data_IF_153797214911
#
_entry.id   IF_153797214911
#
_cell.length_a   1.000
_cell.length_b   1.000
_cell.length_c   1.000
_cell.angle_alpha   90.00
_cell.angle_beta   90.00
_cell.angle_gamma   90.00
#
_symmetry.space_group_name_H-M   'P 1'
#
loop_
_entity.id
_entity.type
_entity.pdbx_description
1 polymer ?
#
# COMPACT_ATOMS: atom_id res chain seq x y z
N UNK A 1 19.47 10.61 -9.40
CA UNK A 1 18.28 9.57 -9.44
C UNK A 1 18.30 9.16 -10.41
N UNK A 2 18.27 9.97 -11.92
CA UNK A 2 18.06 9.06 -13.29
C UNK A 2 18.73 8.34 -13.60
N UNK A 3 20.21 7.54 -13.25
CA UNK A 3 20.68 6.70 -13.42
C UNK A 3 19.59 5.23 -12.94
N UNK A 4 19.05 5.50 -11.44
CA UNK A 4 18.36 4.55 -11.03
C UNK A 4 16.87 4.06 -11.86
N UNK A 5 16.56 4.97 -12.79
CA UNK A 5 15.38 4.54 -13.45
C UNK A 5 15.37 3.63 -14.43
N UNK A 6 17.17 3.26 -14.82
CA UNK A 6 17.71 2.24 -15.17
C UNK A 6 18.42 0.92 -14.79
N UNK A 7 18.37 0.83 -13.70
CA UNK A 7 18.99 -0.35 -12.70
C UNK A 7 17.64 -1.20 -12.29
N UNK A 8 17.59 -2.43 -11.97
CA UNK A 8 16.86 -3.36 -11.94
C UNK A 8 17.15 -4.38 -11.35
N UNK A 9 15.89 -5.18 -10.45
CA UNK A 9 16.76 -6.18 -10.11
C UNK A 9 17.14 -7.74 -11.25
N UNK A 10 18.17 -7.58 -11.93
CA UNK A 10 18.31 -8.56 -12.79
C UNK A 10 18.66 -9.75 -12.29
N UNK A 11 18.86 -9.93 -11.52
CA UNK A 11 18.83 -11.57 -10.71
C UNK A 11 17.19 -12.17 -10.99
N UNK A 12 16.31 -11.01 -10.23
CA UNK A 12 14.83 -12.38 -10.15
C UNK A 12 14.67 -12.35 -11.92
N UNK A 13 14.71 -10.83 -12.51
CA UNK A 13 14.45 -11.38 -14.09
C UNK A 13 15.29 -12.29 -15.10
N UNK A 14 16.35 -13.14 -14.64
CA UNK A 14 17.18 -13.89 -15.71
C UNK A 14 16.43 -15.30 -14.79
N UNK A 15 16.49 -15.18 -12.77
CA UNK A 15 14.89 -16.11 -12.51
C UNK A 15 13.73 -16.99 -13.35
N UNK A 16 12.93 -15.74 -13.41
CA UNK A 16 11.90 -15.71 -14.12
C UNK A 16 11.94 -16.26 -15.29
N UNK A 17 13.12 -15.74 -16.09
CA UNK A 17 12.76 -16.38 -17.45
C UNK A 17 13.09 -17.58 -17.20
N UNK A 18 14.43 -18.46 -16.53
CA UNK A 18 14.88 -19.86 -16.13
C UNK A 18 13.37 -20.54 -15.79
N UNK A 19 12.60 -20.06 -14.61
CA UNK A 19 11.47 -20.36 -14.23
C UNK A 19 10.42 -20.86 -15.32
N UNK A 20 10.20 -19.85 -16.33
CA UNK A 20 9.57 -20.27 -17.26
C UNK A 20 9.95 -21.22 -18.41
N UNK A 21 11.40 -21.78 -18.37
CA UNK A 21 11.84 -22.67 -19.28
C UNK A 21 11.45 -23.61 -18.55
N UNK A 22 11.72 -24.40 -17.02
CA UNK A 22 11.42 -25.28 -16.35
C UNK A 22 9.78 -25.53 -16.23
N UNK A 23 9.28 -24.51 -16.11
CA UNK A 23 7.53 -24.73 -16.31
C UNK A 23 6.87 -23.51 -17.00
N UNK A 24 6.97 -23.97 -18.41
CA UNK A 24 6.16 -22.91 -19.29
C UNK A 24 4.85 -22.65 -18.68
N UNK A 25 4.32 -20.51 -18.95
CA UNK A 25 3.10 -20.67 -18.77
C UNK A 25 2.10 -21.64 -19.58
N UNK A 26 0.95 -21.51 -19.16
CA UNK A 26 -0.11 -22.54 -19.64
C UNK A 26 -1.19 -22.09 -20.74
N UNK A 27 -0.64 -20.65 -21.36
CA UNK A 27 -1.10 -19.94 -22.70
C UNK A 27 0.20 -19.69 -23.40
N UNK A 28 1.03 -20.31 -24.52
CA UNK A 28 1.73 -19.72 -25.03
C UNK A 28 0.86 -18.67 -26.59
N UNK A 29 -0.52 -18.70 -26.08
CA UNK A 29 -1.21 -18.23 -27.16
C UNK A 29 -2.35 -16.83 -26.87
N UNK A 30 -1.57 -15.41 -27.33
CA UNK A 30 -2.30 -14.39 -27.12
C UNK A 30 -3.89 -14.38 -27.06
N UNK A 31 -4.80 -13.97 -26.54
CA UNK A 31 -6.21 -13.87 -27.37
C UNK A 31 -6.04 -12.96 -27.91
N UNK A 32 -5.82 -13.34 -29.21
CA UNK A 32 -6.50 -12.62 -30.49
C UNK A 32 -7.37 -11.95 -30.44
N UNK A 33 -7.69 -10.65 -30.88
CA UNK A 33 -8.44 -9.87 -31.35
C UNK A 33 -9.89 -10.19 -30.30
N UNK A 34 -10.47 -9.73 -29.81
CA UNK A 34 -12.13 -9.00 -29.75
C UNK A 34 -12.10 -8.02 -28.55
N UNK A 35 -12.80 -6.49 -28.33
CA UNK A 35 -12.83 -5.72 -27.52
C UNK A 35 -14.26 -6.04 -26.98
N UNK A 36 -14.37 -7.25 -25.87
CA UNK A 36 -15.34 -7.89 -24.79
C UNK A 36 -14.44 -7.63 -23.74
N UNK A 37 -14.27 -7.21 -22.90
CA UNK A 37 -14.45 -7.73 -21.24
C UNK A 37 -15.56 -8.11 -20.84
N UNK A 38 -15.93 -8.94 -21.67
CA UNK A 38 -17.20 -10.13 -21.00
C UNK A 38 -16.95 -11.54 -22.16
N UNK A 39 -16.14 -11.82 -21.02
CA UNK A 39 -15.91 -13.51 -20.98
C UNK A 39 -15.99 -13.72 -19.28
N UNK A 40 -17.42 -14.23 -18.95
CA UNK A 40 -17.55 -15.05 -17.45
C UNK A 40 -16.51 -15.78 -18.10
N UNK A 41 -15.36 -15.78 -17.15
CA UNK A 41 -14.65 -17.23 -16.66
C UNK A 41 -15.58 -18.51 -16.62
N UNK A 42 -16.21 -19.05 -17.47
CA UNK A 42 -16.80 -20.25 -16.48
C UNK A 42 -15.79 -20.59 -16.33
N UNK A 43 -15.84 -21.50 -14.81
CA UNK A 43 -14.77 -22.56 -14.38
C UNK A 43 -14.33 -24.06 -15.13
N UNK A 44 -13.92 -23.84 -15.99
CA UNK A 44 -13.21 -25.08 -16.30
C UNK A 44 -12.23 -25.70 -15.67
N UNK A 45 -12.26 -26.41 -14.85
CA UNK A 45 -11.73 -27.52 -14.27
C UNK A 45 -9.94 -27.21 -13.61
N UNK A 46 -9.90 -26.98 -12.45
CA UNK A 46 -8.40 -27.17 -11.81
C UNK A 46 -7.32 -27.77 -12.13
N UNK A 47 -6.74 -26.24 -13.56
CA UNK A 47 -5.57 -26.07 -13.43
C UNK A 47 -4.82 -25.42 -12.64
N UNK A 48 -3.61 -26.96 -12.01
CA UNK A 48 -2.88 -26.74 -11.06
C UNK A 48 -2.39 -25.03 -11.27
N UNK A 49 -2.42 -24.06 -10.31
CA UNK A 49 -1.90 -23.05 -10.05
C UNK A 49 -0.45 -22.33 -10.25
N UNK A 50 -0.19 -22.17 -11.44
CA UNK A 50 1.56 -21.45 -11.26
C UNK A 50 2.14 -20.75 -10.22
N UNK A 51 2.48 -21.27 -9.26
CA UNK A 51 3.02 -20.31 -8.07
C UNK A 51 5.21 -20.65 -8.15
N UNK A 52 5.41 -19.15 -9.02
CA UNK A 52 6.90 -19.36 -9.43
C UNK A 52 7.55 -19.77 -8.54
N UNK A 53 7.02 -19.25 -6.70
CA UNK A 53 7.70 -19.76 -5.62
C UNK A 53 8.21 -21.15 -5.39
N UNK A 54 7.20 -21.12 -5.46
CA UNK A 54 6.83 -23.47 -5.59
C UNK A 54 7.83 -23.76 -6.16
N UNK A 55 7.90 -23.58 -7.86
CA UNK A 55 8.74 -24.10 -8.77
C UNK A 55 10.25 -23.61 -8.22
N UNK A 56 10.37 -21.69 -7.91
CA UNK A 56 11.67 -22.02 -7.06
C UNK A 56 12.18 -22.36 -5.96
N UNK A 57 11.19 -23.11 -5.51
CA UNK A 57 11.57 -23.73 -3.81
C UNK A 57 12.24 -25.21 -4.31
N UNK A 58 11.20 -25.87 -5.82
CA UNK A 58 11.73 -27.28 -5.89
C UNK A 58 13.02 -26.95 -6.25
N UNK A 59 13.16 -26.20 -7.38
CA UNK A 59 14.37 -26.28 -8.14
C UNK A 59 15.55 -25.64 -8.13
N UNK A 60 15.71 -24.47 -7.00
CA UNK A 60 16.74 -24.29 -6.79
C UNK A 60 18.24 -24.88 -6.75
N UNK A 61 18.02 -25.88 -6.81
CA UNK A 61 19.26 -26.69 -6.19
C UNK A 61 19.73 -27.41 -7.71
N UNK A 62 19.12 -27.29 -8.91
CA UNK A 62 19.44 -27.63 -9.79
C UNK A 62 20.06 -26.59 -10.71
N UNK A 63 19.30 -25.25 -10.25
CA UNK A 63 19.81 -24.14 -11.65
C UNK A 63 20.83 -23.33 -10.47
N UNK A 64 22.58 -22.65 -10.64
CA UNK A 64 23.16 -22.14 -10.58
C UNK A 64 22.09 -20.21 -10.08
N UNK A 65 21.55 -19.95 -11.02
CA UNK A 65 21.05 -18.63 -11.06
C UNK A 65 19.95 -19.23 -9.99
N UNK A 66 18.54 -20.27 -10.13
CA UNK A 66 17.45 -20.33 -8.97
C UNK A 66 18.58 -20.70 -8.06
N UNK A 67 19.29 -21.06 -7.71
CA UNK A 67 20.18 -21.10 -6.41
C UNK A 67 21.10 -19.41 -5.93
N UNK A 68 21.47 -19.00 -6.89
CA UNK A 68 21.65 -17.51 -6.35
C UNK A 68 20.39 -16.76 -5.46
N UNK A 69 19.53 -16.71 -6.24
CA UNK A 69 18.23 -16.02 -5.66
C UNK A 69 18.03 -16.91 -4.39
N UNK A 70 17.95 -18.15 -4.12
CA UNK A 70 17.66 -18.66 -3.03
C UNK A 70 18.24 -18.38 -2.28
N UNK A 71 19.44 -18.32 -2.16
CA UNK A 71 20.69 -17.85 -1.15
C UNK A 71 20.36 -17.03 -0.81
N UNK A 72 20.36 -15.90 -1.65
CA UNK A 72 20.02 -14.17 -1.80
C UNK A 72 19.09 -13.97 -0.27
N UNK A 73 17.68 -14.78 -0.91
CA UNK A 73 16.11 -14.59 0.11
C UNK A 73 16.58 -15.34 1.40
N UNK A 74 17.17 -16.36 1.35
CA UNK A 74 17.71 -17.21 2.63
C UNK A 74 18.83 -16.30 3.46
N UNK A 75 19.61 -15.26 2.92
CA UNK A 75 20.86 -14.55 3.82
C UNK A 75 20.08 -13.85 4.61
N UNK A 76 20.02 -13.68 5.74
CA UNK A 76 19.74 -12.89 7.03
C UNK A 76 20.89 -11.62 7.05
N UNK A 77 20.85 -10.32 6.54
CA UNK A 77 21.36 -9.34 6.75
C UNK A 77 22.21 -9.30 7.97
N UNK A 78 23.17 -8.24 8.20
CA UNK A 78 24.38 -8.21 9.42
C UNK A 78 23.03 -7.06 10.07
N UNK A 79 22.64 -6.08 9.63
CA UNK A 79 21.79 -5.29 10.47
C UNK A 79 20.44 -5.71 10.65
N UNK A 80 20.13 -6.16 10.39
CA UNK A 80 18.98 -7.15 10.62
C UNK A 80 18.98 -7.34 12.47
N UNK A 81 17.71 -6.70 13.19
CA UNK A 81 17.61 -6.94 14.76
C UNK A 81 16.29 -7.65 14.19
N UNK A 82 15.74 -8.56 14.88
CA UNK A 82 14.91 -9.51 15.00
C UNK A 82 13.65 -9.06 16.30
N UNK A 83 14.07 -8.61 17.45
CA UNK A 83 13.14 -7.86 18.01
C UNK A 83 13.40 -6.21 18.01
N UNK A 84 13.88 -5.73 16.81
CA UNK A 84 13.62 -4.32 16.14
C UNK A 84 12.22 -4.57 15.38
N UNK A 85 12.37 -5.93 14.38
CA UNK A 85 11.48 -6.03 13.57
C UNK A 85 10.24 -6.29 14.48
N UNK A 86 9.85 -6.84 15.57
CA UNK A 86 8.74 -7.69 16.29
C UNK A 86 8.27 -6.50 16.59
N UNK A 87 9.20 -5.55 17.39
CA UNK A 87 8.31 -3.79 17.66
C UNK A 87 8.32 -3.19 16.56
N UNK A 88 8.85 -3.09 14.96
CA UNK A 88 8.19 -2.49 13.89
C UNK A 88 7.10 -2.69 13.32
N UNK A 89 6.71 -4.49 13.72
CA UNK A 89 5.45 -5.23 13.42
C UNK A 89 4.22 -4.27 14.15
N UNK A 90 4.39 -4.67 15.35
CA UNK A 90 3.52 -3.60 16.18
C UNK A 90 3.20 -2.15 16.09
N UNK A 91 4.36 -1.42 16.20
CA UNK A 91 3.95 -0.33 15.49
C UNK A 91 2.76 -0.19 14.38
N UNK A 92 2.77 -0.77 13.26
CA UNK A 92 1.99 -0.90 12.29
C UNK A 92 0.03 -1.50 12.75
N UNK A 93 0.23 -2.23 13.95
CA UNK A 93 -1.41 -2.26 14.17
C UNK A 93 -1.40 -0.89 15.82
N UNK A 94 -0.26 -1.07 16.42
CA UNK A 94 -0.78 0.72 16.99
C UNK A 94 -1.08 2.08 16.46
N UNK A 95 -0.87 1.89 15.23
CA UNK A 95 -1.83 2.87 14.60
C UNK A 95 -2.52 2.52 13.25
N UNK A 96 -3.31 0.83 13.57
CA UNK A 96 -3.64 0.01 12.40
C UNK A 96 -4.93 0.95 11.30
N UNK A 97 -5.85 1.84 11.97
CA UNK A 97 -6.34 2.24 11.59
C UNK A 97 -6.27 3.20 10.84
N UNK A 98 -4.97 4.18 11.49
CA UNK A 98 -4.48 5.38 10.65
C UNK A 98 -3.35 4.98 9.65
N UNK A 99 -2.76 3.90 9.89
CA UNK A 99 -2.19 3.36 8.84
C UNK A 99 -2.62 2.92 7.59
N UNK A 100 -3.68 2.08 7.83
CA UNK A 100 -4.38 1.51 6.68
C UNK A 100 -5.39 3.14 5.78
N UNK A 101 -5.77 3.88 6.44
CA UNK A 101 -6.36 5.30 5.95
C UNK A 101 -5.16 5.94 5.04
N UNK A 102 -3.83 5.74 5.26
CA UNK A 102 -2.72 6.34 5.06
C UNK A 102 -2.57 5.51 3.69
N UNK A 103 -2.09 4.57 4.06
CA UNK A 103 -1.94 3.53 2.67
C UNK A 103 -2.69 3.53 1.50
N UNK A 104 -4.32 3.77 1.80
CA UNK A 104 -5.43 3.49 1.00
C UNK A 104 -5.36 5.14 0.18
N UNK A 105 -4.97 5.81 1.08
CA UNK A 105 -5.12 7.57 -0.11
C UNK A 105 -3.81 8.06 0.10
N UNK A 106 -3.02 7.97 1.16
CA UNK A 106 -1.67 9.20 0.72
C UNK A 106 -0.80 8.01 0.25
N UNK A 107 -0.51 6.66 0.41
CA UNK A 107 0.25 5.82 -0.62
C UNK A 107 -0.31 5.54 -1.68
N UNK A 108 -1.43 4.88 -1.97
CA UNK A 108 -1.91 3.72 -2.93
C UNK A 108 -2.22 5.55 -4.02
N UNK A 109 -3.46 6.09 -3.51
CA UNK A 109 -3.62 7.20 -4.74
C UNK A 109 -3.25 8.46 -4.90
N UNK A 110 -2.12 8.98 -3.75
CA UNK A 110 -1.49 10.17 -3.96
C UNK A 110 -0.35 9.56 -4.44
N UNK A 111 0.17 8.00 -4.16
CA UNK A 111 1.41 7.77 -5.01
C UNK A 111 0.69 7.67 -6.80
N UNK A 112 -0.14 7.35 -7.12
CA UNK A 112 -0.80 8.02 -8.82
C UNK A 112 -0.24 9.42 -9.29
N UNK A 113 -0.01 9.72 -8.20
CA UNK A 113 0.71 11.61 -8.70
C UNK A 113 1.99 11.56 -9.47
N UNK A 114 3.11 9.97 -9.20
CA UNK A 114 4.05 8.91 -9.81
C UNK A 114 3.84 8.99 -11.25
N UNK A 115 3.62 10.19 -12.29
CA UNK A 115 3.32 9.57 -13.42
C UNK A 115 3.98 8.93 -14.10
N UNK A 116 5.26 8.35 -13.70
CA UNK A 116 6.29 7.11 -14.41
C UNK A 116 5.53 6.04 -13.83
N UNK A 117 5.51 5.48 -12.56
CA UNK A 117 4.78 4.79 -12.29
C UNK A 117 3.13 4.26 -12.49
N UNK A 118 2.63 5.39 -12.83
CA UNK A 118 1.00 5.13 -13.43
C UNK A 118 1.00 4.26 -14.55
N UNK A 119 2.04 4.97 -15.36
CA UNK A 119 2.17 4.89 -16.38
C UNK A 119 2.25 3.34 -16.68
N UNK A 120 3.28 2.52 -15.88
CA UNK A 120 3.84 0.94 -15.20
C UNK A 120 2.31 0.66 -15.17
N UNK A 121 1.64 1.01 -14.26
CA UNK A 121 0.76 0.16 -13.69
C UNK A 121 -0.60 0.43 -14.79
N UNK A 122 -0.73 1.30 -15.22
CA UNK A 122 -1.99 1.75 -16.32
C UNK A 122 -1.86 0.32 -17.41
N UNK A 123 -0.39 -0.44 -17.81
CA UNK A 123 -0.54 -1.52 -18.27
C UNK A 123 -0.81 -2.72 -18.32
N UNK A 124 -0.61 -2.50 -16.97
CA UNK A 124 -0.92 -4.26 -16.27
C UNK A 124 -2.79 -4.26 -16.09
N UNK A 125 -3.37 -3.40 -16.29
CA UNK A 125 -4.89 -3.22 -16.25
C UNK A 125 -5.38 -3.77 -15.01
N UNK A 126 -4.75 -3.67 -14.22
CA UNK A 126 -5.25 -4.19 -12.65
C UNK A 126 -5.90 -3.04 -11.65
N UNK A 127 -5.73 -1.73 -12.33
CA UNK A 127 -6.38 -0.59 -11.83
C UNK A 127 -7.82 -0.28 -12.30
N UNK A 128 -8.18 -1.18 -13.16
CA UNK A 128 -9.80 -0.52 -13.48
C UNK A 128 -10.70 -0.85 -12.34
N UNK A 129 -11.99 -0.34 -12.19
CA UNK A 129 -13.18 -0.14 -10.97
C UNK A 129 -13.33 -1.94 -10.58
N UNK A 130 -13.56 -2.88 -11.82
CA UNK A 130 -13.72 -4.10 -11.16
C UNK A 130 -12.38 -5.02 -10.56
N UNK A 131 -11.68 -4.48 -10.72
CA UNK A 131 -10.30 -5.23 -10.26
C UNK A 131 -9.49 -4.54 -9.16
N UNK A 132 -9.71 -3.09 -8.76
CA UNK A 132 -8.36 -2.37 -8.28
C UNK A 132 -8.91 -2.99 -7.07
N UNK A 133 -10.08 -3.15 -5.95
CA UNK A 133 -10.63 -3.16 -5.16
C UNK A 133 -9.56 -4.61 -4.27
N UNK A 134 -9.97 -5.88 -5.33
CA UNK A 134 -8.77 -7.17 -5.31
C UNK A 134 -7.90 -6.72 -4.58
N UNK A 135 -7.39 -5.75 -5.53
CA UNK A 135 -5.74 -5.99 -5.90
C UNK A 135 -5.29 -5.21 -4.35
N UNK A 136 -5.85 -4.10 -4.37
CA UNK A 136 -5.71 -3.42 -2.56
C UNK A 136 -5.92 -4.33 -1.55
N UNK A 137 -7.14 -5.63 -1.65
CA UNK A 137 -7.03 -6.58 -0.62
C UNK A 137 -5.73 -7.41 -0.86
N UNK A 138 -5.07 -7.62 -2.22
CA UNK A 138 -3.80 -8.73 -2.31
C UNK A 138 -2.78 -7.99 -1.54
N UNK A 139 -2.46 -7.07 -1.48
CA UNK A 139 -1.68 -6.01 -1.13
C UNK A 139 -1.82 -5.83 0.66
N UNK A 140 -3.09 -5.43 0.29
CA UNK A 140 -3.23 -5.41 2.23
C UNK A 140 -2.68 -6.94 2.71
N UNK A 141 -3.61 -8.40 2.20
CA UNK A 141 -2.73 -9.42 2.76
C UNK A 141 -1.42 -9.58 2.90
N UNK A 142 -0.74 -9.43 1.88
CA UNK A 142 1.04 -9.30 1.71
C UNK A 142 2.02 -8.36 3.52
N UNK A 143 1.08 -7.45 3.72
CA UNK A 143 1.24 -6.51 4.77
C UNK A 143 0.66 -7.37 5.85
N UNK A 144 -0.25 -7.71 5.99
CA UNK A 144 -0.78 -8.51 7.41
C UNK A 144 0.20 -9.61 7.30
N UNK A 145 0.58 -10.04 6.08
CA UNK A 145 1.27 -11.46 6.71
C UNK A 145 3.03 -11.14 6.27
N UNK A 146 3.46 -9.91 6.30
CA UNK A 146 4.63 -9.55 6.95
C UNK A 146 4.86 -8.87 8.03
N UNK A 147 3.63 -8.77 8.53
CA UNK A 147 3.64 -8.15 10.39
C UNK A 147 2.65 -8.98 10.84
N UNK A 148 2.51 -10.16 10.62
CA UNK A 148 1.36 -10.96 11.68
C UNK A 148 2.42 -11.64 12.30
N UNK A 149 3.71 -11.61 12.72
CA UNK A 149 4.52 -12.26 13.11
C UNK A 149 5.97 -12.52 13.25
N UNK A 150 6.88 -12.77 13.95
CA UNK A 150 8.67 -12.52 13.24
C UNK A 150 8.60 -14.18 12.32
N UNK A 151 7.93 -15.24 12.69
CA UNK A 151 7.81 -16.44 12.35
C UNK A 151 7.44 -15.92 10.57
N UNK A 152 7.06 -15.17 10.91
CA UNK A 152 5.58 -15.32 9.26
C UNK A 152 6.75 -14.00 8.49
N UNK A 153 8.05 -13.57 8.65
CA UNK A 153 8.63 -12.53 7.79
C UNK A 153 10.15 -13.23 7.87
N UNK A 154 10.44 -14.43 8.57
CA UNK A 154 11.94 -15.16 8.59
C UNK A 154 11.53 -16.25 7.87
N UNK A 155 13.10 -16.66 7.24
CA UNK A 155 13.33 -17.04 5.89
C UNK A 155 11.93 -18.68 6.26
N UNK A 156 11.29 -18.83 5.26
CA UNK A 156 10.64 -19.80 5.31
C UNK A 156 9.12 -19.74 5.68
N UNK A 157 9.31 -18.50 6.22
CA UNK A 157 7.46 -17.73 6.71
C UNK A 157 6.43 -17.54 5.91
N UNK A 158 5.35 -16.86 6.26
CA UNK A 158 4.25 -16.66 5.02
C UNK A 158 4.73 -15.36 4.69
N UNK A 159 4.58 -14.31 5.13
CA UNK A 159 5.17 -13.11 4.75
C UNK A 159 6.50 -13.48 3.89
N UNK A 160 7.66 -13.97 4.39
CA UNK A 160 8.70 -13.89 3.78
C UNK A 160 8.16 -14.14 2.64
N UNK A 161 7.74 -16.03 2.30
CA UNK A 161 7.37 -16.62 1.05
C UNK A 161 6.53 -15.51 0.39
N UNK A 162 5.78 -15.00 0.69
CA UNK A 162 4.74 -13.73 -0.08
C UNK A 162 5.65 -12.56 -0.18
N UNK A 163 6.84 -12.48 0.08
CA UNK A 163 7.60 -10.95 -0.40
C UNK A 163 8.05 -11.70 -1.68
N UNK A 164 8.45 -12.91 -2.18
CA UNK A 164 9.12 -13.90 -3.49
C UNK A 164 8.58 -13.47 -4.00
N UNK A 165 6.99 -14.13 -3.56
CA UNK A 165 5.89 -13.94 -4.89
C UNK A 165 5.68 -12.71 -5.75
N UNK A 166 5.64 -11.52 -4.73
CA UNK A 166 5.52 -10.41 -5.55
C UNK A 166 6.98 -10.04 -6.05
N UNK A 167 7.89 -10.40 -6.01
CA UNK A 167 9.33 -9.85 -6.68
C UNK A 167 9.17 -10.59 -7.82
N UNK A 168 9.16 -11.90 -7.60
CA UNK A 168 9.02 -12.87 -8.41
C UNK A 168 7.83 -12.18 -9.84
N UNK A 169 6.78 -11.98 -9.36
CA UNK A 169 5.57 -11.08 -10.11
C UNK A 169 6.31 -10.08 -10.80
N UNK A 170 7.16 -8.89 -9.76
CA UNK A 170 7.62 -7.91 -10.41
C UNK A 170 8.42 -8.12 -11.48
N UNK A 171 9.29 -8.98 -11.84
CA UNK A 171 10.18 -9.69 -12.67
C UNK A 171 9.14 -9.94 -13.72
N UNK A 172 7.90 -11.04 -13.55
CA UNK A 172 7.09 -11.17 -14.92
C UNK A 172 6.36 -10.19 -15.06
N UNK A 173 6.12 -8.77 -14.72
CA UNK A 173 5.21 -8.03 -15.20
C UNK A 173 6.53 -7.05 -16.27
N UNK A 174 7.56 -6.90 -15.35
CA UNK A 174 8.47 -6.10 -16.18
C UNK A 174 9.00 -6.68 -17.64
N UNK A 175 9.57 -8.01 -17.47
CA UNK A 175 10.15 -8.77 -18.76
C UNK A 175 8.89 -9.24 -19.49
N UNK A 176 7.23 -8.85 -19.18
CA UNK A 176 6.32 -8.47 -20.38
C UNK A 176 5.63 -7.21 -20.81
N UNK A 177 6.35 -6.11 -20.15
CA UNK A 177 6.54 -4.77 -20.69
C UNK A 177 7.44 -4.94 -21.52
N UNK A 178 8.22 -5.49 -21.28
CA UNK A 178 9.68 -5.16 -22.32
C UNK A 178 9.46 -5.76 -23.10
N UNK A 179 8.82 -6.93 -23.57
CA UNK A 179 8.44 -7.84 -24.63
C UNK A 179 7.69 -7.13 -25.47
N UNK A 180 6.85 -6.22 -25.10
CA UNK A 180 5.54 -5.65 -26.01
C UNK A 180 6.07 -4.35 -26.27
N UNK A 181 7.32 -4.19 -25.76
CA UNK A 181 7.69 -2.76 -25.99
C UNK A 181 8.80 -3.17 -27.39
N UNK A 182 9.64 -4.19 -27.03
CA UNK A 182 10.27 -4.44 -28.47
C UNK A 182 9.45 -5.19 -29.79
N UNK A 183 8.13 -5.60 -29.49
CA UNK A 183 7.43 -5.52 -30.47
C UNK A 183 6.50 -4.37 -31.09
N UNK A 184 6.22 -3.46 -30.12
CA UNK A 184 5.65 -2.50 -30.82
C UNK A 184 6.02 -1.10 -29.85
N UNK A 185 7.54 -0.49 -30.37
CA UNK A 185 8.24 0.61 -29.09
C UNK A 185 7.39 1.63 -29.05
N UNK A 186 6.33 1.95 -29.25
CA UNK A 186 5.08 3.35 -28.64
C UNK A 186 4.48 2.92 -27.75
N UNK A 187 4.33 1.57 -27.37
CA UNK A 187 3.57 0.86 -26.27
C UNK A 187 4.49 1.43 -24.61
N UNK A 188 5.34 1.39 -24.82
CA UNK A 188 5.81 1.88 -23.91
C UNK A 188 7.49 2.35 -23.78
N UNK A 189 7.36 3.96 -23.20
CA UNK A 189 8.53 5.36 -23.49
C UNK A 189 9.72 4.36 -22.14
N UNK A 190 10.49 3.89 -22.24
CA UNK A 190 11.70 3.49 -21.37
C UNK A 190 12.41 4.64 -21.19
N UNK A 191 12.85 5.38 -22.28
CA UNK A 191 13.71 6.71 -22.07
C UNK A 191 12.96 7.54 -20.87
N UNK A 192 11.62 7.47 -21.02
CA UNK A 192 11.21 8.53 -20.34
C UNK A 192 10.78 8.56 -19.08
N UNK A 193 10.16 7.12 -18.88
CA UNK A 193 9.49 6.54 -17.70
C UNK A 193 10.88 5.97 -16.71
N UNK A 194 11.69 5.23 -17.55
CA UNK A 194 12.67 4.24 -16.96
C UNK A 194 11.97 3.22 -17.51
N UNK A 195 12.97 1.71 -17.18
CA UNK A 195 12.65 0.62 -17.11
C UNK A 195 11.38 -0.19 -16.22
N UNK A 196 10.84 -0.75 -16.67
CA UNK A 196 9.47 -0.73 -15.69
C UNK A 196 9.77 -1.03 -13.84
N UNK A 197 9.35 -0.85 -12.95
CA UNK A 197 10.21 -1.48 -11.88
C UNK A 197 11.36 -1.55 -11.50
N UNK A 198 11.69 -0.11 -11.68
CA UNK A 198 12.95 -0.32 -11.49
C UNK A 198 13.79 0.04 -10.06
N UNK A 199 14.48 0.34 -10.03
CA UNK A 199 15.09 0.63 -8.82
C UNK A 199 14.70 1.92 -8.07
N UNK A 200 14.18 3.05 -8.64
CA UNK A 200 13.41 4.44 -7.88
C UNK A 200 12.97 3.96 -7.57
N UNK A 201 11.56 3.17 -8.65
CA UNK A 201 10.34 3.28 -7.99
C UNK A 201 10.01 2.27 -7.07
N UNK A 202 10.97 1.85 -6.72
CA UNK A 202 11.11 0.44 -5.95
C UNK A 202 11.41 0.79 -4.69
N UNK A 203 12.25 2.05 -4.36
CA UNK A 203 12.67 2.69 -2.88
C UNK A 203 11.30 3.82 -3.36
N UNK A 204 10.98 4.03 -4.26
CA UNK A 204 9.86 4.81 -3.77
C UNK A 204 8.59 4.41 -3.29
N UNK A 205 8.47 3.32 -3.41
CA UNK A 205 7.30 2.29 -2.74
C UNK A 205 7.75 1.83 -1.95
N UNK A 206 8.80 1.07 -1.17
CA UNK A 206 8.90 0.67 0.36
C UNK A 206 8.90 1.98 1.36
N UNK A 207 9.76 3.52 0.24
CA UNK A 207 9.05 4.27 1.44
C UNK A 207 7.62 4.82 1.43
N UNK A 208 6.99 4.17 0.47
CA UNK A 208 5.09 5.02 0.85
C UNK A 208 4.41 3.85 1.47
N UNK A 209 5.16 2.74 2.05
CA UNK A 209 4.65 2.06 3.15
C UNK A 209 5.55 2.28 4.35
N UNK A 210 6.80 3.20 4.43
CA UNK A 210 7.24 3.49 5.36
C UNK A 210 7.69 5.16 6.10
N UNK A 211 8.41 5.71 5.40
CA UNK A 211 8.96 6.90 5.47
C UNK A 211 7.49 8.00 5.56
N UNK A 212 6.58 7.81 4.22
CA UNK A 212 5.47 8.55 4.00
C UNK A 212 4.60 8.49 5.09
N UNK A 213 4.24 7.17 5.81
CA UNK A 213 3.59 6.98 6.85
C UNK A 213 3.81 7.73 7.53
N UNK A 214 5.37 7.68 8.30
CA UNK A 214 6.05 8.39 9.46
C UNK A 214 5.84 9.65 9.72
N UNK A 215 6.31 10.66 8.19
CA UNK A 215 6.32 11.80 8.67
C UNK A 215 5.42 12.55 7.58
N UNK A 216 4.13 12.08 6.81
CA UNK A 216 3.83 12.95 6.36
C UNK A 216 2.25 12.07 6.41
N UNK A 217 1.80 10.98 6.31
CA UNK A 217 0.65 10.84 6.64
C UNK A 217 0.04 10.88 8.02
N UNK A 218 0.87 9.75 8.80
CA UNK A 218 0.50 10.12 10.86
C UNK A 218 0.13 11.46 11.18
N UNK A 219 1.60 12.07 10.68
CA UNK A 219 1.10 13.59 10.94
C UNK A 219 -0.09 14.55 10.85
N UNK A 220 -0.18 14.17 9.11
CA UNK A 220 -1.76 15.20 8.80
C UNK A 220 -2.82 14.27 9.53
N UNK A 221 -2.64 13.07 9.98
CA UNK A 221 -3.97 12.97 11.09
C UNK A 221 -3.46 13.12 12.62
N UNK A 222 -2.74 13.59 12.95
CA UNK A 222 -2.33 14.30 14.04
C UNK A 222 -1.69 13.27 15.15
N UNK A 223 -1.12 12.35 14.36
CA UNK A 223 -0.03 10.83 15.23
C UNK A 223 1.13 11.82 15.00
N UNK A 224 1.93 11.11 16.20
CA UNK A 224 3.75 11.37 15.77
C UNK A 224 4.02 10.49 16.77
N UNK A 225 5.31 9.36 15.95
CA UNK A 225 5.91 8.43 16.22
C UNK A 225 6.72 8.78 17.54
N UNK A 226 7.42 8.00 18.19
CA UNK A 226 8.69 8.06 19.17
C UNK A 226 9.51 7.93 18.13
N UNK A 227 11.21 8.21 18.48
CA UNK A 227 12.20 8.05 17.82
C UNK A 227 12.27 6.61 17.59
N UNK A 228 12.04 5.78 19.09
CA UNK A 228 12.16 4.21 18.46
C UNK A 228 11.14 3.45 18.29
N UNK A 229 10.04 3.81 17.94
CA UNK A 229 9.31 3.47 17.13
C UNK A 229 9.32 4.01 15.35
N UNK A 230 10.39 4.60 15.08
CA UNK A 230 10.63 5.31 13.62
C UNK A 230 11.81 4.76 13.39
N UNK A 231 12.54 4.40 13.90
CA UNK A 231 13.63 3.17 13.66
C UNK A 231 13.34 1.75 13.92
N UNK A 232 12.05 1.23 14.44
CA UNK A 232 11.42 -0.06 14.52
C UNK A 232 10.73 -0.12 13.39
N UNK A 233 9.81 0.39 13.11
CA UNK A 233 9.14 0.71 12.02
C UNK A 233 9.97 1.02 10.51
N UNK A 234 11.16 1.86 10.64
CA UNK A 234 11.96 1.84 9.33
C UNK A 234 12.63 0.66 8.66
N UNK A 235 13.05 -0.33 10.45
CA UNK A 235 13.97 -1.37 10.20
C UNK A 235 13.02 -2.97 9.15
N UNK A 236 11.89 -3.14 9.74
CA UNK A 236 11.17 -3.48 9.27
C UNK A 236 10.68 -3.22 7.84
N UNK A 237 10.46 -2.30 7.22
CA UNK A 237 10.32 -2.33 6.19
C UNK A 237 11.50 -1.97 5.09
N UNK A 238 12.86 -1.77 5.21
CA UNK A 238 13.93 -2.07 5.03
C UNK A 238 14.36 -3.66 4.76
N UNK A 239 13.90 -4.58 5.85
CA UNK A 239 13.95 -5.89 5.42
C UNK A 239 12.78 -6.00 4.12
N UNK A 240 11.51 -5.53 4.38
CA UNK A 240 10.79 -6.02 3.42
C UNK A 240 11.45 -5.49 1.71
N UNK A 241 11.63 -4.70 2.40
CA UNK A 241 12.69 -4.36 0.72
C UNK A 241 14.15 -4.86 0.61
N UNK A 242 14.31 -5.22 1.45
CA UNK A 242 15.76 -6.40 0.98
C UNK A 242 15.08 -7.69 0.43
N UNK A 243 14.18 -8.01 0.77
CA UNK A 243 13.53 -9.19 0.14
C UNK A 243 12.76 -9.32 -0.81
N UNK A 244 12.49 -8.22 -0.98
CA UNK A 244 11.28 -7.48 -2.66
C UNK A 244 12.50 -7.52 -3.85
N UNK A 245 14.16 -7.11 -3.35
CA UNK A 245 14.82 -6.47 -4.33
C UNK A 245 15.33 -5.39 -4.67
N UNK A 246 15.01 -4.77 -3.51
CA UNK A 246 15.18 -3.18 -3.60
C UNK A 246 16.34 -2.67 -2.80
N UNK A 247 17.43 -1.61 -3.51
CA UNK A 247 18.14 -1.12 -2.45
C UNK A 247 17.85 -0.66 -0.94
N UNK A 248 18.34 -1.31 -0.46
CA UNK A 248 17.92 -0.64 0.45
C UNK A 248 19.03 0.31 1.48
N UNK A 249 20.05 0.61 1.31
CA UNK A 249 20.93 2.03 1.94
C UNK A 249 19.74 3.21 1.93
N UNK A 250 19.00 3.62 0.91
CA UNK A 250 18.10 4.94 1.57
C UNK A 250 17.23 4.75 3.17
N UNK A 251 17.32 3.84 3.33
CA UNK A 251 16.15 3.27 4.48
C UNK A 251 17.15 2.87 5.48
N UNK A 252 18.56 3.19 5.73
CA UNK A 252 19.88 2.70 6.40
C UNK A 252 19.89 3.64 7.79
N UNK A 253 19.14 4.86 7.82
CA UNK A 253 18.84 5.48 8.48
C UNK A 253 17.49 6.36 9.09
N UNK A 254 16.74 7.05 9.79
CA UNK A 254 15.55 8.16 9.66
C UNK A 254 16.47 8.79 8.68
N UNK A 255 17.26 9.70 8.84
CA UNK A 255 17.56 10.98 8.16
C UNK A 255 17.84 10.60 6.19
N UNK A 256 18.92 9.58 6.55
CA UNK A 256 18.73 8.95 4.68
C UNK A 256 17.15 8.68 4.10
N UNK A 257 16.17 8.30 4.91
CA UNK A 257 15.02 7.51 4.28
C UNK A 257 13.83 8.69 4.53
N UNK A 258 14.03 9.74 5.02
CA UNK A 258 13.48 11.14 5.23
C UNK A 258 13.40 11.96 4.13
N UNK A 259 15.24 12.31 3.60
CA UNK A 259 15.93 12.64 2.85
C UNK A 259 15.20 12.13 1.19
N UNK A 260 15.68 10.76 1.56
CA UNK A 260 15.04 10.38 0.47
C UNK A 260 13.74 10.68 -0.33
N UNK A 261 12.85 10.44 0.58
CA UNK A 261 11.45 10.60 0.10
C UNK A 261 10.91 12.14 0.25
N UNK A 262 11.70 12.67 0.97
CA UNK A 262 11.47 14.26 0.41
C UNK A 262 11.70 14.74 -0.74
N UNK A 263 13.35 13.91 -1.47
CA UNK A 263 13.11 14.84 -2.74
C UNK A 263 12.47 13.69 -3.99
N UNK A 264 11.92 12.93 -3.78
CA UNK A 264 10.89 11.94 -4.40
C UNK A 264 9.85 12.62 -4.48
N UNK A 265 9.14 12.59 -3.80
CA UNK A 265 8.20 13.34 -3.68
C UNK A 265 7.82 14.54 -4.38
N UNK A 266 9.48 15.33 -4.23
CA UNK A 266 9.86 16.60 -4.87
C UNK A 266 9.62 16.44 -6.59
N UNK A 267 10.27 15.43 -6.54
CA UNK A 267 10.81 15.16 -8.24
C UNK A 267 10.10 14.34 -9.38
N UNK A 268 9.46 13.45 -8.72
CA UNK A 268 8.67 12.27 -9.20
C UNK A 268 7.22 12.54 -9.18
N UNK A 269 6.72 13.41 -8.23
CA UNK A 269 4.59 13.79 -8.06
C UNK A 269 4.60 14.84 -9.14
N UNK A 270 4.62 14.19 -10.41
CA UNK A 270 3.81 14.90 -12.03
C UNK A 270 2.98 14.46 -12.46
N UNK A 271 1.78 14.56 -12.12
CA UNK A 271 0.65 13.69 -12.28
C UNK A 271 0.33 14.11 -14.07
N UNK A 272 0.07 13.04 -14.38
CA UNK A 272 -0.61 12.41 -16.14
C UNK A 272 -1.88 12.50 -16.13
N UNK A 273 -2.31 12.85 -17.19
CA UNK A 273 -3.76 12.10 -17.92
C UNK A 273 -4.13 10.82 -17.41
N UNK A 274 -3.10 9.46 -17.48
CA UNK A 274 -3.35 8.26 -16.68
C UNK A 274 -3.18 8.18 -15.33
N UNK A 275 -2.43 9.38 -14.54
CA UNK A 275 -2.67 9.47 -13.79
C UNK A 275 -4.09 9.97 -12.76
N UNK A 276 -4.76 10.96 -13.51
CA UNK A 276 -6.03 11.05 -13.16
C UNK A 276 -7.31 9.60 -12.84
N UNK A 277 -7.25 9.09 -14.30
CA UNK A 277 -7.89 8.18 -14.32
C UNK A 277 -7.28 7.01 -13.16
N UNK A 278 -6.58 6.08 -12.80
CA UNK A 278 -6.05 5.78 -11.80
C UNK A 278 -6.70 6.16 -10.17
N UNK A 279 -6.50 7.76 -10.03
CA UNK A 279 -7.05 8.03 -8.83
C UNK A 279 -8.36 8.01 -9.21
N UNK A 280 -8.99 8.25 -9.72
CA UNK A 280 -10.49 8.53 -9.69
C UNK A 280 -10.36 6.59 -9.78
N UNK A 281 -10.62 5.95 -10.77
CA UNK A 281 -10.42 4.44 -10.47
C UNK A 281 -10.31 3.50 -9.15
N UNK A 282 -9.43 4.36 -7.86
CA UNK A 282 -9.32 3.74 -6.97
C UNK A 282 -10.95 3.92 -5.88
N UNK A 283 -11.04 5.59 -5.93
CA UNK A 283 -12.01 6.16 -5.53
C UNK A 283 -13.46 5.23 -5.87
N UNK A 284 -14.05 5.54 -7.03
CA UNK A 284 -15.28 4.46 -7.75
C UNK A 284 -14.88 2.80 -7.02
N UNK A 285 -13.52 1.99 -7.09
CA UNK A 285 -13.84 0.57 -6.90
C UNK A 285 -13.88 0.35 -4.99
N UNK A 286 -13.98 1.43 -4.38
CA UNK A 286 -14.12 1.83 -2.73
C UNK A 286 -15.28 1.90 -2.31
N UNK A 287 -16.04 3.17 -3.03
CA UNK A 287 -17.22 3.62 -2.78
C UNK A 287 -18.26 2.91 -2.37
N UNK A 288 -19.09 2.96 -1.05
CA UNK A 288 -20.54 2.73 -0.87
C UNK A 288 -20.34 1.45 -0.68
N UNK A 289 -18.86 0.48 -0.80
CA UNK A 289 -18.63 -0.73 -0.42
C UNK A 289 -18.37 -1.29 1.05
N UNK A 290 -18.67 -2.79 1.23
CA UNK A 290 -17.98 -2.90 2.35
C UNK A 290 -16.36 -3.02 2.61
N UNK A 291 -15.40 -2.89 3.86
CA UNK A 291 -16.28 -3.11 5.46
C UNK A 291 -16.97 -1.77 5.84
N UNK A 292 -16.17 -0.72 5.08
CA UNK A 292 -16.04 0.79 6.04
C UNK A 292 -17.65 1.87 4.88
N UNK A 293 -18.26 1.41 3.71
CA UNK A 293 -19.43 1.66 3.27
C UNK A 293 -19.29 3.20 3.62
N UNK A 294 -17.83 4.02 3.21
CA UNK A 294 -17.53 5.69 2.37
C UNK A 294 -18.19 5.91 1.78
N UNK A 295 -18.90 7.34 1.34
CA UNK A 295 -19.18 7.62 0.34
C UNK A 295 -18.12 7.86 -0.26
N UNK A 296 -17.91 8.51 -1.77
CA UNK A 296 -17.31 8.88 -2.80
C UNK A 296 -16.46 10.37 -2.13
N UNK A 297 -17.30 11.39 -1.81
CA UNK A 297 -17.26 11.98 -0.73
C UNK A 297 -15.87 12.18 0.23
N UNK A 298 -16.48 11.20 1.11
CA UNK A 298 -15.39 11.00 2.47
C UNK A 298 -14.65 10.39 1.65
N UNK A 299 -14.24 9.43 1.09
CA UNK A 299 -12.99 9.20 0.05
C UNK A 299 -11.83 9.62 -0.14
N UNK A 300 -12.42 10.72 -0.92
CA UNK A 300 -11.98 12.07 -1.45
C UNK A 300 -11.53 12.78 -0.65
N UNK A 301 -12.27 13.32 0.31
CA UNK A 301 -12.06 14.02 1.78
C UNK A 301 -10.84 13.53 2.43
N UNK A 302 -10.59 12.15 1.95
CA UNK A 302 -9.67 11.29 2.87
C UNK A 302 -8.12 11.41 2.03
N UNK A 303 -8.33 11.52 0.46
CA UNK A 303 -7.06 11.57 -0.20
C UNK A 303 -6.98 13.31 0.02
N UNK A 304 -7.96 14.61 0.05
CA UNK A 304 -7.26 15.92 0.04
C UNK A 304 -6.63 15.97 1.18
N UNK A 305 -6.79 15.76 2.59
CA UNK A 305 -6.82 15.57 3.91
C UNK A 305 -5.10 15.32 3.76
N UNK A 306 -4.85 14.25 3.25
CA UNK A 306 -3.69 13.49 3.51
C UNK A 306 -2.92 14.03 2.65
N UNK A 307 -3.00 14.32 1.23
CA UNK A 307 -2.07 15.08 0.08
C UNK A 307 -2.03 15.91 -0.42
N UNK A 308 -3.08 17.27 0.17
CA UNK A 308 -3.21 18.36 -0.27
C UNK A 308 -4.04 18.61 -1.43
N UNK A 309 -4.28 19.97 -1.22
CA UNK A 309 -5.70 19.98 -2.31
C UNK A 309 -4.72 20.36 -3.87
N UNK A 310 -3.92 20.72 -4.04
CA UNK A 310 -2.74 21.21 -5.27
C UNK A 310 -2.91 19.59 -5.87
N UNK A 311 -2.40 18.58 -5.09
CA UNK A 311 -1.61 17.38 -5.84
C UNK A 311 -3.17 16.23 -6.61
N UNK A 312 -4.34 16.65 -5.60
CA UNK A 312 -5.54 16.30 -5.54
C UNK A 312 -6.51 16.80 -6.89
N UNK A 313 -6.38 18.32 -7.07
CA UNK A 313 -6.97 18.79 -8.32
C UNK A 313 -5.79 18.45 -9.83
N UNK A 314 -4.96 18.18 -9.64
CA UNK A 314 -4.00 17.43 -10.59
C UNK A 314 -4.07 16.08 -10.75
N UNK A 315 -4.72 15.49 -9.59
CA UNK A 315 -5.12 13.80 -10.29
C UNK A 315 -6.81 14.39 -10.60
N UNK A 316 -7.38 15.65 -10.86
CA UNK A 316 -8.58 15.73 -11.41
C UNK A 316 -9.96 15.02 -10.42
N UNK A 317 -9.43 15.34 -9.29
CA UNK A 317 -10.69 14.90 -8.03
C UNK A 317 -11.37 15.86 -7.42
N UNK A 318 -12.86 15.69 -7.82
CA UNK A 318 -13.71 16.47 -7.00
C UNK A 318 -13.53 17.40 -5.71
N UNK A 319 -13.90 18.51 -5.63
CA UNK A 319 -14.00 19.18 -4.32
C UNK A 319 -15.22 18.58 -3.58
N UNK A 320 -14.93 17.75 -2.57
CA UNK A 320 -15.88 17.76 -1.56
C UNK A 320 -16.72 18.95 -0.89
N UNK A 321 -17.80 18.76 -0.20
CA UNK A 321 -18.13 19.82 0.72
C UNK A 321 -17.49 20.25 2.23
N UNK A 322 -17.35 21.10 2.53
CA UNK A 322 -16.59 21.64 3.80
C UNK A 322 -16.77 20.83 4.96
N UNK A 323 -18.31 19.94 5.05
CA UNK A 323 -18.94 19.08 5.85
C UNK A 323 -17.92 17.53 5.64
N UNK A 324 -17.41 17.50 4.75
CA UNK A 324 -16.42 16.06 4.74
C UNK A 324 -14.76 16.74 5.16
N UNK A 325 -14.58 17.19 4.99
CA UNK A 325 -13.32 17.77 5.72
C UNK A 325 -13.55 18.08 7.52
N UNK A 326 -14.26 18.41 8.31
CA UNK A 326 -15.13 18.12 9.14
C UNK A 326 -15.22 16.77 9.65
N UNK A 327 -15.56 15.92 9.01
CA UNK A 327 -15.85 14.81 9.08
C UNK A 327 -14.21 14.08 9.54
N UNK A 328 -13.72 14.56 8.74
CA UNK A 328 -12.45 14.42 8.38
C UNK A 328 -11.02 14.65 9.70
N UNK A 329 -11.75 15.42 10.61
CA UNK A 329 -11.38 16.15 11.66
C UNK A 329 -11.72 14.77 12.57
N UNK A 330 -13.31 14.99 12.71
CA UNK A 330 -13.63 13.78 13.65
C UNK A 330 -12.96 12.44 13.48
N UNK A 331 -12.64 12.21 12.21
CA UNK A 331 -12.00 10.71 12.57
C UNK A 331 -10.28 10.60 13.03
N UNK A 332 -9.95 12.11 12.60
CA UNK A 332 -8.63 12.37 13.08
C UNK A 332 -8.30 12.70 14.40
N UNK A 333 -9.52 12.69 15.22
CA UNK A 333 -9.81 12.87 16.94
C UNK A 333 -9.87 12.15 17.16
N UNK A 334 -10.85 10.55 16.62
CA UNK A 334 -10.65 9.69 16.67
C UNK A 334 -9.22 8.43 16.74
N UNK A 335 -8.53 8.71 15.84
CA UNK A 335 -7.57 8.16 16.18
C UNK A 335 -6.49 8.72 16.87
N UNK A 336 -6.32 9.95 17.16
CA UNK A 336 -5.57 10.65 18.26
C UNK A 336 -6.29 10.44 19.86
N UNK A 337 -7.22 10.40 20.21
CA UNK A 337 -7.87 10.19 21.34
C UNK A 337 -7.41 8.47 21.65
N UNK A 338 -7.59 7.48 20.91
CA UNK A 338 -7.40 6.19 20.58
C UNK A 338 -5.79 5.75 20.60
N UNK A 339 -4.92 6.38 20.03
CA UNK A 339 -3.49 5.91 19.96
C UNK A 339 -2.85 6.30 21.12
N UNK A 340 -3.09 8.04 21.50
CA UNK A 340 -2.76 8.09 22.94
C UNK A 340 -3.07 7.77 24.38
N UNK A 341 -4.52 7.66 24.10
CA UNK A 341 -4.56 6.98 25.50
C UNK A 341 -4.00 5.48 25.36
N UNK A 342 -4.07 4.43 24.71
CA UNK A 342 -3.52 2.56 24.56
C UNK A 342 -2.16 3.20 24.76
N UNK A 343 -1.56 4.00 24.27
CA UNK A 343 0.01 4.72 24.75
C UNK A 343 0.45 4.75 25.97
N UNK A 344 -0.49 5.50 26.86
CA UNK A 344 -0.30 5.52 28.34
C UNK A 344 -0.41 4.08 29.44
N UNK A 345 -0.89 3.08 28.69
CA UNK A 345 -1.35 2.00 29.57
C UNK A 345 -0.85 0.49 28.65
N UNK A 346 0.57 0.21 29.07
CA UNK A 346 0.74 -0.50 28.11
C UNK A 346 0.35 -2.19 27.57
N UNK A 347 -0.30 -2.61 28.94
CA UNK A 347 -1.44 -3.58 29.08
C UNK A 347 -2.51 -3.32 27.59
N UNK A 348 -3.35 -2.40 27.76
CA UNK A 348 -4.41 -2.07 26.84
C UNK A 348 -3.69 -2.20 25.11
N UNK A 349 -2.53 -1.52 25.39
CA UNK A 349 -1.95 -1.25 23.76
C UNK A 349 -2.06 -2.52 23.29
N UNK A 350 -0.63 -3.39 24.36
CA UNK A 350 -0.53 -4.71 23.72
C UNK A 350 -1.91 -5.43 23.28
N UNK A 351 -3.07 -5.77 24.05
CA UNK A 351 -4.50 -5.90 24.05
C UNK A 351 -5.03 -6.07 22.51
N UNK A 352 -4.94 -4.45 22.32
CA UNK A 352 -5.62 -3.48 20.87
C UNK A 352 -4.41 -3.71 19.90
N UNK A 353 -3.75 -4.45 20.02
CA UNK A 353 -2.51 -4.96 18.47
C UNK A 353 -2.80 -5.96 18.38
N UNK A 354 -2.75 -7.37 19.59
CA UNK A 354 -3.32 -8.00 19.57
C UNK A 354 -4.69 -8.36 18.93
N UNK A 355 -5.82 -7.73 19.21
CA UNK A 355 -6.96 -7.75 18.90
C UNK A 355 -7.02 -7.15 16.96
N UNK A 356 -6.47 -5.91 17.00
CA UNK A 356 -6.10 -5.73 15.50
C UNK A 356 -5.55 -6.43 14.53
N UNK A 357 -4.28 -7.15 14.94
CA UNK A 357 -3.81 -8.09 14.24
C UNK A 357 -4.51 -8.95 14.09
N UNK A 358 -5.55 -9.72 14.51
CA UNK A 358 -6.76 -10.81 14.38
C UNK A 358 -7.86 -9.86 13.61
N UNK A 359 -8.14 -9.27 13.95
CA UNK A 359 -9.57 -7.91 12.90
C UNK A 359 -8.88 -7.73 11.82
N UNK A 360 -7.94 -7.71 11.65
CA UNK A 360 -7.61 -6.78 10.29
C UNK A 360 -7.53 -8.26 9.18
N UNK A 361 -6.70 -9.24 9.43
CA UNK A 361 -6.74 -10.54 8.83
C UNK A 361 -8.27 -11.31 8.42
N UNK A 362 -9.26 -11.09 9.55
CA UNK A 362 -10.45 -11.55 9.46
C UNK A 362 -11.19 -11.15 8.13
N UNK A 363 -11.11 -9.58 8.39
CA UNK A 363 -11.58 -8.59 7.61
C UNK A 363 -11.38 -8.14 5.78
N UNK A 364 -9.85 -8.79 6.23
CA UNK A 364 -8.94 -8.97 4.56
C UNK A 364 -9.07 -10.43 3.97
N UNK A 365 -8.81 -11.12 4.58
CA UNK A 365 -8.93 -12.44 4.30
C UNK A 365 -9.77 -13.31 4.42
N UNK A 366 -10.74 -13.49 5.59
CA UNK A 366 -11.73 -14.74 5.87
C UNK A 366 -12.97 -14.00 5.47
N UNK A 367 -12.88 -12.80 5.36
CA UNK A 367 -14.52 -12.46 5.11
C UNK A 367 -14.75 -12.65 3.65
N UNK A 368 -16.30 -12.90 3.14
CA UNK A 368 -17.01 -12.97 1.92
C UNK A 368 -16.67 -11.56 1.06
N UNK A 369 -16.50 -10.31 1.87
CA UNK A 369 -16.31 -9.16 1.24
C UNK A 369 -14.56 -9.20 1.06
N UNK A 370 -14.12 -9.54 1.53
CA UNK A 370 -12.81 -9.16 1.36
C UNK A 370 -11.64 -10.47 0.47
N UNK A 371 -11.01 -11.65 0.66
CA UNK A 371 -10.80 -12.62 -0.55
C UNK A 371 -11.36 -13.71 0.07
N UNK A 372 -12.33 -13.90 0.63
CA UNK A 372 -13.36 -14.85 0.55
C UNK A 372 -12.60 -16.40 1.65
N UNK A 373 -11.61 -16.21 2.17
CA UNK A 373 -10.39 -17.51 3.30
C UNK A 373 -9.43 -17.59 1.81
N UNK A 374 -9.52 -17.12 0.70
CA UNK A 374 -8.59 -17.49 -0.46
C UNK A 374 -7.11 -16.64 -0.41
N UNK A 375 -6.56 -17.46 0.73
CA UNK A 375 -5.03 -16.46 -0.12
C UNK A 375 -4.13 -16.05 -1.08
N UNK A 376 -4.18 -14.62 -1.34
CA UNK A 376 -3.65 -14.69 -2.64
C UNK A 376 -2.02 -15.45 -2.77
N UNK A 377 -1.82 -16.16 -3.87
CA UNK A 377 -0.37 -15.89 -4.29
C UNK A 377 0.24 -15.36 -5.17
N UNK A 378 -0.29 -14.56 -6.02
CA UNK A 378 0.11 -13.11 -6.39
C UNK A 378 0.49 -13.32 -7.99
N UNK A 379 -0.50 -14.71 -8.36
CA UNK A 379 -0.41 -15.14 -9.53
C UNK A 379 -0.56 -13.71 -10.77
N UNK A 380 0.02 -13.98 -11.76
CA UNK A 380 0.05 -12.83 -12.93
C UNK A 380 -0.97 -12.83 -13.72
N UNK A 381 -2.10 -12.94 -12.90
CA UNK A 381 -3.63 -12.71 -13.73
C UNK A 381 -3.78 -11.75 -14.71
N UNK A 382 -3.10 -10.41 -14.85
CA UNK A 382 -3.22 -9.41 -14.97
C UNK A 382 -2.21 -9.50 -16.18
N UNK A 383 -2.38 -9.98 -17.24
CA UNK A 383 -1.39 -9.85 -18.53
C UNK A 383 -1.50 -8.66 -19.11
N UNK A 384 -0.44 -7.69 -19.04
CA UNK A 384 -0.32 -6.87 -20.26
C UNK A 384 -0.57 -7.08 -21.87
N UNK A 385 -1.58 -6.60 -22.24
CA UNK A 385 -1.61 -6.59 -24.15
C UNK A 385 -1.93 -5.09 -24.93
N UNK A 386 -1.51 -5.26 -25.96
CA UNK A 386 -1.40 -3.92 -26.60
C UNK A 386 -2.62 -3.31 -26.32
N UNK A 387 -3.89 -3.71 -26.18
CA UNK A 387 -4.92 -2.94 -25.47
C UNK A 387 -5.19 -2.75 -24.22
N UNK A 388 -4.51 -3.75 -23.57
CA UNK A 388 -4.37 -2.99 -21.84
C UNK A 388 -4.22 -1.54 -21.72
N UNK A 389 -4.77 -0.73 -21.53
CA UNK A 389 -4.90 0.59 -21.01
C UNK A 389 -5.68 0.92 -20.29
N UNK A 390 -5.50 1.09 -18.67
CA UNK A 390 -6.83 1.22 -17.82
C UNK A 390 -7.91 2.37 -18.40
N UNK A 391 -8.90 2.39 -18.49
CA UNK A 391 -9.65 3.65 -18.41
C UNK A 391 -10.42 3.39 -17.12
N UNK A 392 -11.21 5.16 -17.33
CA UNK A 392 -12.04 5.52 -16.55
C UNK A 392 -13.14 4.44 -16.32
N UNK A 393 -13.34 3.75 -15.29
CA UNK A 393 -14.32 2.71 -15.04
C UNK A 393 -15.68 3.40 -14.83
N UNK A 394 -16.56 3.26 -14.09
CA UNK A 394 -18.05 3.24 -13.86
C UNK A 394 -18.04 3.64 -12.33
N UNK A 395 -18.93 4.19 -11.49
CA UNK A 395 -19.03 4.33 -10.38
C UNK A 395 -20.02 3.08 -9.83
N UNK A 396 -19.77 2.95 -8.12
CA UNK A 396 -20.81 1.62 -7.76
C UNK A 396 -22.19 2.01 -7.74
N UNK A 397 -23.29 1.21 -7.98
CA UNK A 397 -24.30 1.80 -7.93
C UNK A 397 -25.13 1.02 -6.45
N UNK A 398 -25.09 0.53 -5.74
CA UNK A 398 -25.52 -0.26 -4.90
C UNK A 398 -25.74 0.16 -3.37
N UNK A 399 -26.78 -0.68 -2.69
CA UNK A 399 -27.48 -0.27 -1.30
C UNK A 399 -26.68 0.17 -0.61
N UNK A 400 -26.74 0.82 0.41
CA UNK A 400 -25.72 1.52 1.29
C UNK A 400 -26.27 0.83 3.09
N UNK A 401 -26.18 -0.15 2.63
CA UNK A 401 -26.02 -1.13 3.90
C UNK A 401 -25.19 -1.17 5.16
N UNK A 402 -26.05 -0.63 6.58
CA UNK A 402 -24.73 -0.34 7.68
C UNK A 402 -24.48 0.92 8.19
N UNK A 403 -24.47 1.00 9.12
CA UNK A 403 -24.10 2.43 9.86
C UNK A 403 -22.80 2.60 9.05
N UNK A 404 -22.82 4.11 8.65
CA UNK A 404 -21.65 5.11 7.73
C UNK A 404 -20.18 4.88 8.39
N UNK A 405 -19.24 4.89 7.97
CA UNK A 405 -18.03 5.60 8.88
C UNK A 405 -18.02 7.09 9.05
N UNK A 406 -19.30 7.93 8.14
CA UNK A 406 -19.40 9.01 8.40
C UNK A 406 -19.93 9.43 9.54
N UNK A 407 -21.02 8.84 10.35
CA UNK A 407 -22.02 8.61 11.68
C UNK A 407 -20.91 8.21 12.49
N UNK A 408 -19.92 7.93 12.46
CA UNK A 408 -18.76 7.51 13.98
C UNK A 408 -17.72 8.88 13.38
N UNK A 409 -18.01 9.30 12.32
CA UNK A 409 -17.10 10.35 12.39
C UNK A 409 -17.24 11.45 13.06
N UNK A 410 -18.93 11.94 12.79
CA UNK A 410 -19.75 13.05 13.04
C UNK A 410 -19.43 12.77 14.81
N UNK A 411 -20.10 11.95 15.33
CA UNK A 411 -19.82 12.05 16.34
C UNK A 411 -18.35 12.31 17.29
N UNK A 412 -17.79 11.72 16.99
CA UNK A 412 -16.69 12.01 17.18
C UNK A 412 -15.75 13.39 16.96
N UNK A 413 -16.41 14.05 15.69
CA UNK A 413 -16.03 15.58 15.80
C UNK A 413 -17.06 16.23 16.71
N UNK A 414 -17.89 16.32 17.18
CA UNK A 414 -19.01 16.57 18.50
C UNK A 414 -18.34 16.10 20.01
N UNK A 415 -18.23 14.96 19.87
CA UNK A 415 -17.02 14.94 21.36
C UNK A 415 -15.69 15.45 21.20
N UNK A 416 -15.26 15.48 20.36
CA UNK A 416 -13.94 16.78 20.37
C UNK A 416 -14.14 18.18 20.79
N UNK A 417 -15.14 18.64 19.88
CA UNK A 417 -15.75 19.90 20.15
C UNK A 417 -16.35 20.34 21.52
N UNK A 418 -16.92 19.21 21.88
CA UNK A 418 -17.15 19.35 23.24
C UNK A 418 -15.92 19.04 24.51
N UNK A 419 -15.18 18.77 23.94
CA UNK A 419 -13.64 18.46 24.96
C UNK A 419 -13.25 19.84 24.84
N UNK A 420 -13.23 20.40 23.51
CA UNK A 420 -12.31 21.32 23.67
C UNK A 420 -12.83 22.56 24.36
N UNK A 421 -14.59 22.68 24.25
CA UNK A 421 -15.49 23.40 25.40
C UNK A 421 -15.13 23.38 26.68
N UNK A 422 -15.18 22.66 27.03
CA UNK A 422 -14.82 21.94 28.63
C UNK A 422 -13.42 22.30 29.15
N UNK A 423 -12.59 22.24 27.91
CA UNK A 423 -11.38 22.59 28.63
C UNK A 423 -10.82 24.31 28.41
N UNK A 424 -11.42 24.43 27.66
CA UNK A 424 -11.29 26.19 27.35
C UNK A 424 -12.29 26.78 28.66
N UNK A 425 -13.68 26.35 29.12
CA UNK A 425 -14.12 26.97 29.88
C UNK A 425 -13.79 26.57 31.52
N UNK A 426 -12.89 25.47 31.88
CA UNK A 426 -12.17 25.23 32.99
C UNK A 426 -10.60 26.42 32.88
N UNK A 427 -10.35 26.31 31.75
CA UNK A 427 -9.26 27.23 31.83
C UNK A 427 -9.59 28.49 32.04
N UNK A 428 -10.82 28.98 31.41
CA UNK A 428 -10.98 30.57 31.69
C UNK A 428 -11.67 30.93 33.42
N UNK A 429 -12.31 29.99 33.90
CA UNK A 429 -12.08 29.60 35.33
C UNK A 429 -10.67 29.73 36.08
N UNK A 430 -10.25 28.92 35.69
CA UNK A 430 -8.51 28.29 36.37
C UNK A 430 -7.89 30.09 36.34
N UNK A 431 -8.04 30.95 35.21
CA UNK A 431 -7.41 32.25 35.34
C UNK A 431 -8.11 33.03 35.76
N UNK A 432 -9.22 32.96 35.69
CA UNK A 432 -10.46 34.01 36.67
C UNK A 432 -9.92 33.71 38.60
N UNK A 433 -9.96 32.55 38.11
CA UNK A 433 -9.47 32.29 39.78
C UNK A 433 -8.24 32.70 40.16
N UNK A 434 -6.97 32.18 39.29
CA UNK A 434 -5.91 33.32 39.86
C UNK A 434 -6.04 34.70 39.52
N UNK A 435 -6.13 35.43 38.73
CA UNK A 435 -6.50 36.75 39.12
C UNK A 435 -7.37 36.97 39.72
N UNK A 436 -8.22 36.68 40.82
CA UNK A 436 -8.95 37.20 41.88
C UNK A 436 -8.25 37.11 43.66
N UNK A 437 -7.17 35.98 43.09
CA UNK A 437 -6.17 35.93 44.17
C UNK A 437 -4.96 36.47 44.37
N UNK A 438 -4.33 36.88 42.81
CA UNK A 438 -3.56 38.21 42.16
C UNK A 438 -3.81 39.65 42.59
N UNK A 439 -5.23 40.13 42.51
CA UNK A 439 -5.32 41.19 42.59
C UNK A 439 -6.55 41.56 43.49
N UNK A 440 -6.90 40.92 44.36
CA UNK A 440 -8.12 40.85 45.48
C UNK A 440 -7.49 41.07 47.06
#
# INVERSE_FOLDING_TARGET
MHPLKFTYDTLAEKCYERLNQISPPPNKNLPRNNGQFTQDVKEDEKKAHRDLYVILKEHHEEDEMLSNLWKEVNTVPDWVDWDQIARGQDVFYRYGGANLTGLAYQSLLGGMGAARVAETLARTGGFSTKVARRRLYETTQHILQCTKSLESIQPGGDGWASTIRVRLLHAAVRARIMSLQKTRPEYYNTEEWGIPINDLDSIATIGTFSSTLIWLSLPRQGIYLRQQEILDYLALWRYVGYLIGSPTDPFSTPEKAKKTIESLLYHEIRPSDTSKILANNIIRSLENRPPIFASPDMLIASARWLNGNDLCDALGLMQPSLYYSFLMAGQCTFYMVMCYAYRYIPYLDRKKINFLRRAFWVMIVDSQTGLEGQETFFEFKYVPEFSTVTEMGEGYVGAREGTSIETRNLRWLLCGVAGLGCVSYLGAKLVGVIGGMVWG
#
